data_IF_379513201378
#
_entry.id   IF_379513201378
#
_cell.length_a   1.000
_cell.length_b   1.000
_cell.length_c   1.000
_cell.angle_alpha   90.00
_cell.angle_beta   90.00
_cell.angle_gamma   90.00
#
_symmetry.space_group_name_H-M   'P 1'
#
loop_
_entity.id
_entity.type
_entity.pdbx_description
1 polymer ?
#
# COMPACT_ATOMS: atom_id res chain seq x y z
N UNK A 1 -20.83 -26.06 10.05
CA UNK A 1 -21.70 -24.69 10.20
C UNK A 1 -21.28 -23.59 10.37
N UNK A 2 -21.20 -22.74 9.60
CA UNK A 2 -20.91 -21.13 9.50
C UNK A 2 -21.54 -20.51 10.60
N UNK A 3 -20.49 -20.28 11.47
CA UNK A 3 -20.27 -18.90 12.73
C UNK A 3 -20.74 -17.52 12.42
N UNK A 4 -21.15 -17.26 11.46
CA UNK A 4 -21.33 -15.96 11.08
C UNK A 4 -22.13 -15.27 11.67
N UNK A 5 -22.18 -14.33 12.01
CA UNK A 5 -23.13 -12.95 12.76
C UNK A 5 -23.73 -11.82 11.45
N UNK A 6 -24.56 -11.09 11.94
CA UNK A 6 -24.60 -9.89 11.35
C UNK A 6 -24.31 -8.88 11.86
N UNK A 7 -24.52 -8.02 11.52
CA UNK A 7 -23.26 -6.27 12.07
C UNK A 7 -23.82 -5.77 13.51
N UNK A 8 -25.29 -6.00 14.06
CA UNK A 8 -25.50 -5.84 15.30
C UNK A 8 -25.31 -6.57 15.89
N UNK A 9 -24.38 -7.90 16.07
CA UNK A 9 -23.92 -8.97 16.94
C UNK A 9 -22.82 -8.79 17.31
N UNK A 10 -21.82 -7.59 16.18
CA UNK A 10 -20.20 -7.75 16.54
C UNK A 10 -20.30 -6.08 17.03
N UNK A 11 -19.12 -6.19 18.06
CA UNK A 11 -18.55 -4.53 18.74
C UNK A 11 -18.93 -3.29 17.33
N UNK A 12 -18.63 -2.37 17.67
CA UNK A 12 -18.91 -1.34 16.94
C UNK A 12 -17.23 -1.28 16.31
N UNK A 13 -16.07 -1.53 16.61
CA UNK A 13 -14.77 -1.60 16.10
C UNK A 13 -14.69 -2.07 14.57
N UNK A 14 -15.75 -3.48 14.70
CA UNK A 14 -15.59 -4.52 13.86
C UNK A 14 -16.18 -3.69 12.56
N UNK A 15 -17.69 -3.35 12.90
CA UNK A 15 -18.81 -2.65 11.38
C UNK A 15 -17.99 -2.14 10.47
N UNK A 16 -18.64 -2.57 9.40
CA UNK A 16 -18.07 -1.80 8.42
C UNK A 16 -19.53 -1.01 7.44
N UNK A 17 -19.12 0.59 6.85
CA UNK A 17 -20.86 0.95 6.25
C UNK A 17 -20.98 -0.35 5.44
N UNK A 18 -22.60 -0.42 4.97
CA UNK A 18 -23.09 -1.15 3.79
C UNK A 18 -22.85 -2.53 4.48
N UNK A 19 -22.17 -3.13 4.56
CA UNK A 19 -21.82 -4.66 5.27
C UNK A 19 -22.80 -5.34 6.37
N UNK A 20 -23.63 -6.00 6.10
CA UNK A 20 -24.60 -6.90 7.47
C UNK A 20 -24.63 -7.71 7.32
N UNK A 21 -24.14 -9.05 7.08
CA UNK A 21 -23.89 -10.05 7.13
C UNK A 21 -22.41 -10.74 7.36
N UNK A 22 -22.13 -12.24 7.61
CA UNK A 22 -21.03 -12.03 7.14
C UNK A 22 -19.82 -12.23 7.94
N UNK A 23 -20.20 -11.58 9.06
CA UNK A 23 -18.80 -11.39 10.55
C UNK A 23 -18.73 -12.28 11.09
N UNK A 24 -17.38 -12.85 11.22
CA UNK A 24 -17.00 -13.38 12.62
C UNK A 24 -17.42 -13.33 13.76
N UNK A 25 -18.00 -14.11 14.72
CA UNK A 25 -17.73 -13.60 15.99
C UNK A 25 -16.50 -13.58 16.61
N UNK A 26 -16.88 -12.05 17.37
CA UNK A 26 -15.40 -12.12 18.80
C UNK A 26 -15.22 -13.12 19.01
N UNK A 27 -13.57 -13.10 19.08
CA UNK A 27 -12.50 -14.46 19.70
C UNK A 27 -11.15 -13.70 19.81
N UNK A 28 -11.10 -14.28 21.19
CA UNK A 28 -9.40 -14.33 21.09
C UNK A 28 -8.63 -15.51 21.51
N UNK A 29 -9.24 -16.57 20.71
CA UNK A 29 -8.69 -18.10 20.55
C UNK A 29 -7.62 -17.69 19.28
N UNK A 30 -6.64 -17.63 19.25
CA UNK A 30 -5.96 -17.37 17.75
C UNK A 30 -5.92 -18.57 17.19
N UNK A 31 -5.80 -20.41 17.47
CA UNK A 31 -6.13 -21.14 16.71
C UNK A 31 -7.58 -20.67 15.82
N UNK A 32 -8.42 -20.36 16.39
CA UNK A 32 -10.09 -20.18 15.72
C UNK A 32 -9.62 -19.27 14.43
N UNK A 33 -9.26 -18.10 14.75
CA UNK A 33 -8.60 -17.20 14.05
C UNK A 33 -7.91 -17.71 12.92
N UNK A 34 -6.89 -18.30 13.25
CA UNK A 34 -6.05 -19.00 11.99
C UNK A 34 -7.07 -19.75 11.11
N UNK A 35 -8.06 -20.71 11.83
CA UNK A 35 -8.47 -21.62 10.79
C UNK A 35 -9.85 -20.83 9.93
N UNK A 36 -10.11 -19.57 10.63
CA UNK A 36 -11.07 -18.62 9.78
C UNK A 36 -10.36 -18.38 8.30
N UNK A 37 -9.12 -18.23 7.82
CA UNK A 37 -8.42 -18.48 6.85
C UNK A 37 -9.10 -19.66 5.74
N UNK A 38 -9.90 -20.48 6.29
CA UNK A 38 -10.38 -21.47 5.21
C UNK A 38 -11.87 -21.20 5.44
N UNK A 39 -12.56 -20.02 6.21
CA UNK A 39 -13.96 -20.08 5.94
C UNK A 39 -14.15 -18.75 5.17
N UNK A 40 -15.29 -19.14 4.47
CA UNK A 40 -15.75 -17.68 3.83
C UNK A 40 -16.61 -16.64 4.82
N UNK A 41 -16.51 -15.22 5.05
CA UNK A 41 -16.83 -14.17 5.89
C UNK A 41 -16.43 -13.06 4.85
N UNK A 42 -17.17 -12.05 5.43
CA UNK A 42 -16.82 -10.47 5.19
C UNK A 42 -15.59 -10.19 4.78
N UNK A 43 -14.08 -10.56 5.72
CA UNK A 43 -12.65 -10.32 5.59
C UNK A 43 -12.28 -11.22 4.49
N UNK A 44 -12.88 -12.44 3.93
CA UNK A 44 -11.91 -13.10 3.02
C UNK A 44 -11.38 -12.70 2.16
N UNK A 45 -11.43 -12.07 1.09
CA UNK A 45 -11.12 -11.02 0.05
C UNK A 45 -10.50 -10.05 0.63
N UNK A 46 -10.40 -9.32 1.73
CA UNK A 46 -9.18 -8.48 2.65
C UNK A 46 -8.14 -9.13 2.56
N UNK A 47 -8.17 -10.77 3.62
CA UNK A 47 -7.03 -10.94 3.73
C UNK A 47 -6.39 -11.78 2.69
N UNK A 48 -7.04 -12.57 1.89
CA UNK A 48 -6.31 -13.23 0.85
C UNK A 48 -5.58 -12.91 -0.13
N UNK A 49 -6.45 -11.60 -0.44
CA UNK A 49 -5.65 -10.86 -1.53
C UNK A 49 -4.56 -9.63 -1.29
N UNK A 50 -3.88 -9.53 0.03
CA UNK A 50 -3.09 -8.93 0.47
C UNK A 50 -2.12 -9.93 1.02
N UNK A 51 -2.56 -11.35 1.48
CA UNK A 51 -1.52 -12.39 1.85
C UNK A 51 -0.81 -13.29 0.69
N UNK A 52 -1.29 -13.39 -0.61
CA UNK A 52 -0.99 -13.41 -1.43
C UNK A 52 -0.08 -12.74 -2.29
N UNK A 53 -0.04 -11.14 -2.28
CA UNK A 53 0.59 -10.13 -2.32
C UNK A 53 1.87 -10.14 -1.31
N UNK A 54 1.53 -10.22 -0.46
CA UNK A 54 2.77 -10.25 0.42
C UNK A 54 3.81 -11.65 -0.07
N UNK A 55 3.31 -11.86 -0.65
CA UNK A 55 4.14 -13.35 -0.87
C UNK A 55 4.74 -13.38 -2.34
N UNK A 56 4.05 -12.57 -2.81
CA UNK A 56 4.48 -12.28 -4.56
C UNK A 56 5.82 -11.33 -4.44
N UNK A 57 5.46 -10.75 -3.18
CA UNK A 57 6.31 -9.72 -3.43
C UNK A 57 8.12 -10.29 -2.44
N UNK A 58 7.77 -10.82 -2.07
CA UNK A 58 8.85 -11.81 -1.18
C UNK A 58 9.50 -12.37 -2.31
N UNK A 59 9.17 -13.11 -3.22
CA UNK A 59 9.16 -13.88 -4.64
C UNK A 59 10.00 -13.09 -5.30
N UNK A 60 9.54 -11.27 -5.55
CA UNK A 60 10.69 -10.47 -6.07
C UNK A 60 11.94 -10.30 -5.61
N UNK A 61 12.01 -10.53 -4.23
CA UNK A 61 13.17 -9.86 -4.16
C UNK A 61 14.47 -10.59 -4.04
N UNK A 62 14.51 -12.26 -4.27
CA UNK A 62 15.52 -12.75 -5.00
C UNK A 62 15.87 -12.52 -6.47
N UNK A 63 14.09 -12.14 -7.11
CA UNK A 63 14.42 -11.60 -8.62
C UNK A 63 15.31 -10.28 -8.56
N UNK A 64 14.48 -9.42 -7.96
CA UNK A 64 15.22 -7.89 -8.06
C UNK A 64 16.47 -7.83 -7.58
N UNK A 65 17.00 -8.68 -6.83
CA UNK A 65 18.71 -8.88 -6.41
C UNK A 65 19.09 -8.77 -7.80
N UNK A 66 18.35 -10.34 -8.02
CA UNK A 66 19.75 -10.93 -9.41
C UNK A 66 19.73 -9.64 -10.35
N UNK A 67 18.27 -9.69 -10.97
CA UNK A 67 18.06 -8.42 -12.16
C UNK A 67 18.95 -7.12 -11.96
N UNK A 68 19.38 -7.05 -10.68
CA UNK A 68 19.81 -5.40 -10.71
C UNK A 68 21.54 -5.73 -10.43
N UNK A 69 22.07 -7.08 -10.52
CA UNK A 69 23.28 -7.53 -9.57
C UNK A 69 24.25 -7.04 -10.37
N UNK A 70 24.43 -6.29 -11.75
CA UNK A 70 25.72 -6.02 -12.68
C UNK A 70 25.85 -4.05 -12.04
N UNK A 71 24.18 -3.91 -11.40
CA UNK A 71 24.00 -2.41 -11.00
C UNK A 71 24.44 -1.59 -9.60
N UNK A 72 24.84 -0.43 -9.63
CA UNK A 72 25.29 0.18 -8.58
C UNK A 72 24.40 -0.35 -7.48
N UNK A 73 25.35 -0.54 -6.05
CA UNK A 73 24.54 -1.64 -5.21
C UNK A 73 23.54 -0.46 -4.30
N UNK A 74 23.49 0.71 -4.67
CA UNK A 74 22.38 1.49 -3.76
C UNK A 74 21.17 1.56 -4.70
N UNK A 75 21.02 1.03 -6.38
CA UNK A 75 20.07 0.78 -6.51
C UNK A 75 19.67 -0.21 -6.11
N UNK A 76 20.46 -1.67 -6.14
CA UNK A 76 19.66 -2.22 -5.65
C UNK A 76 19.17 -2.66 -4.25
N UNK A 77 19.86 -1.62 -3.63
CA UNK A 77 19.57 -1.57 -1.75
C UNK A 77 17.95 -0.64 -2.01
N UNK A 78 17.89 0.29 -2.63
CA UNK A 78 16.53 1.05 -2.86
C UNK A 78 14.98 0.15 -3.53
N UNK A 79 15.66 -0.28 -4.84
CA UNK A 79 14.74 -1.03 -4.88
C UNK A 79 14.36 -2.72 -3.98
N UNK A 80 15.50 -3.03 -2.93
CA UNK A 80 14.82 -4.23 -2.26
C UNK A 80 14.09 -3.52 -1.36
N UNK A 81 14.64 -2.01 -0.64
CA UNK A 81 13.71 -1.11 0.71
C UNK A 81 12.32 -1.31 -0.19
N UNK A 82 12.08 -1.15 -1.29
CA UNK A 82 10.45 -0.82 -1.98
C UNK A 82 9.95 -2.06 -1.83
N UNK A 83 10.81 -3.07 -2.66
CA UNK A 83 10.22 -4.68 -2.67
C UNK A 83 9.57 -5.43 -0.68
N UNK A 84 10.55 -4.96 -0.11
CA UNK A 84 10.37 -5.45 1.51
C UNK A 84 9.55 -4.53 1.79
N UNK A 85 9.57 -3.36 1.46
CA UNK A 85 8.36 -2.79 2.32
C UNK A 85 6.93 -2.58 1.94
N UNK A 86 6.55 -3.02 0.87
CA UNK A 86 5.62 -3.89 -0.05
C UNK A 86 4.99 -5.32 0.52
N UNK A 87 5.77 -5.63 0.79
CA UNK A 87 5.51 -7.15 1.24
C UNK A 87 5.36 -6.97 3.10
N UNK A 88 6.02 -6.02 3.39
CA UNK A 88 5.40 -5.71 5.35
C UNK A 88 3.95 -4.89 5.22
N UNK A 89 3.75 -3.99 4.21
CA UNK A 89 2.67 -3.46 3.99
C UNK A 89 1.28 -4.33 3.95
N UNK A 90 1.66 -5.57 2.88
CA UNK A 90 0.75 -6.08 2.40
C UNK A 90 0.75 -7.55 3.57
N UNK A 91 1.62 -8.22 4.25
CA UNK A 91 1.22 -8.92 5.31
C UNK A 91 0.88 -8.33 6.59
N UNK A 92 1.10 -7.13 7.11
CA UNK A 92 0.46 -6.20 8.10
C UNK A 92 -0.87 -6.27 7.89
N UNK A 93 -1.43 -5.64 6.45
CA UNK A 93 -2.59 -5.67 6.30
C UNK A 93 -3.84 -7.04 6.18
N UNK A 94 -2.89 -8.05 5.58
CA UNK A 94 -3.45 -9.39 5.93
C UNK A 94 -3.91 -9.84 7.26
N UNK A 95 -2.65 -9.46 7.97
CA UNK A 95 -2.95 -9.98 9.55
C UNK A 95 -3.70 -9.37 10.18
N UNK A 96 -4.03 -7.68 10.05
CA UNK A 96 -5.12 -6.64 10.59
C UNK A 96 -5.90 -7.34 10.38
N UNK A 97 -6.76 -7.73 8.91
CA UNK A 97 -8.14 -7.90 8.63
C UNK A 97 -7.99 -9.51 9.07
N UNK A 98 -7.33 -10.75 8.97
CA UNK A 98 -7.57 -12.01 9.90
C UNK A 98 -7.76 -12.03 11.43
N UNK A 99 -7.27 -10.68 12.24
CA UNK A 99 -7.42 -10.35 13.76
C UNK A 99 -8.91 -9.47 14.02
N UNK A 100 -9.06 -8.90 12.70
CA UNK A 100 -10.37 -7.68 13.10
C UNK A 100 -11.15 -8.06 14.32
N UNK A 101 -11.16 -9.24 14.31
CA UNK A 101 -12.33 -10.09 15.39
C UNK A 101 -11.59 -10.17 16.91
N UNK A 102 -10.47 -10.04 17.17
CA UNK A 102 -9.90 -9.91 18.80
C UNK A 102 -9.92 -8.37 19.08
N UNK A 103 -10.26 -7.75 20.32
CA UNK A 103 -9.99 -6.67 20.36
C UNK A 103 -8.68 -6.43 20.94
N UNK A 104 -7.79 -7.60 21.42
CA UNK A 104 -6.52 -7.83 22.12
C UNK A 104 -6.02 -6.72 21.32
N UNK A 105 -5.92 -7.33 19.85
CA UNK A 105 -4.80 -6.54 18.73
C UNK A 105 -5.02 -5.94 17.95
N UNK A 106 -6.51 -5.44 17.88
CA UNK A 106 -7.32 -4.63 17.03
C UNK A 106 -6.46 -3.55 16.97
N UNK A 107 -5.67 -2.58 17.98
CA UNK A 107 -5.28 -0.75 17.39
C UNK A 107 -3.86 -1.09 17.04
N UNK A 108 -3.09 -2.04 17.77
CA UNK A 108 -1.85 -2.35 17.32
C UNK A 108 -1.66 -3.00 16.11
N UNK A 109 -2.67 -3.99 15.15
CA UNK A 109 -2.39 -4.60 14.01
C UNK A 109 -3.02 -3.08 12.99
N UNK A 110 -4.10 -2.72 13.56
CA UNK A 110 -4.60 -1.32 12.66
C UNK A 110 -3.36 -0.39 12.54
N UNK A 111 -2.25 -0.46 13.62
CA UNK A 111 -1.43 1.00 13.74
C UNK A 111 -0.38 -0.11 12.42
N UNK A 112 -0.06 -0.91 12.71
CA UNK A 112 1.24 -1.83 11.72
C UNK A 112 0.38 -1.73 10.59
N UNK A 113 -0.69 -2.03 10.19
CA UNK A 113 -1.16 -1.58 8.41
C UNK A 113 -0.86 -0.51 7.95
N UNK A 114 -1.76 0.46 9.15
CA UNK A 114 -1.57 2.00 8.21
C UNK A 114 0.10 2.21 7.95
N UNK A 115 1.32 1.58 9.04
CA UNK A 115 2.92 1.98 8.96
C UNK A 115 3.04 1.38 7.65
N UNK A 116 2.78 0.19 7.21
CA UNK A 116 2.74 -0.47 6.19
C UNK A 116 2.81 0.40 4.88
N UNK A 117 1.63 0.95 4.99
CA UNK A 117 1.04 1.88 3.79
C UNK A 117 2.18 2.80 3.48
N UNK A 118 2.43 3.73 5.10
CA UNK A 118 3.33 4.87 4.76
C UNK A 118 4.55 4.20 4.41
N UNK A 119 5.10 3.42 5.09
CA UNK A 119 6.52 2.78 4.84
C UNK A 119 6.97 2.14 3.09
N UNK A 120 5.81 1.58 2.56
CA UNK A 120 5.64 1.33 1.31
C UNK A 120 5.76 2.83 0.02
N UNK A 121 5.02 3.25 0.44
CA UNK A 121 4.73 5.02 -0.11
C UNK A 121 6.00 5.35 -0.09
N UNK A 122 6.78 5.57 0.95
CA UNK A 122 7.96 6.48 1.60
C UNK A 122 9.11 5.79 0.17
N UNK A 123 9.03 4.14 0.92
CA UNK A 123 10.41 3.09 -0.28
C UNK A 123 10.14 3.43 -1.45
N UNK A 124 8.91 3.96 -2.36
CA UNK A 124 8.91 3.87 -3.55
C UNK A 124 8.89 4.75 -4.25
N UNK A 125 9.46 6.23 -3.64
CA UNK A 125 9.81 7.01 -4.04
C UNK A 125 11.78 7.10 -3.94
N UNK A 126 12.55 6.16 -3.34
CA UNK A 126 13.41 6.61 -3.34
C UNK A 126 14.48 5.57 -4.90
N UNK A 127 13.81 4.33 -5.40
CA UNK A 127 14.82 3.94 -6.28
C UNK A 127 14.42 4.77 -7.46
N UNK A 128 13.35 5.64 -7.26
CA UNK A 128 12.68 6.44 -8.44
C UNK A 128 13.67 7.61 -8.60
N UNK A 129 13.93 8.13 -7.46
CA UNK A 129 14.34 9.61 -7.07
C UNK A 129 16.14 9.33 -7.52
N UNK A 130 16.57 8.16 -6.87
CA UNK A 130 17.57 7.46 -6.67
C UNK A 130 18.10 7.30 -8.65
N UNK A 131 17.08 6.81 -9.44
CA UNK A 131 17.04 6.75 -10.96
C UNK A 131 17.42 7.85 -11.59
N UNK A 132 15.92 8.45 -11.62
CA UNK A 132 15.81 9.88 -12.35
C UNK A 132 16.66 11.40 -12.15
N UNK A 133 17.15 11.26 -10.77
CA UNK A 133 18.20 12.42 -10.43
C UNK A 133 19.27 12.04 -10.11
N UNK A 134 19.72 11.07 -11.16
CA UNK A 134 20.79 10.71 -10.78
C UNK A 134 22.20 11.73 -11.20
N UNK A 135 21.79 12.21 -11.86
CA UNK A 135 22.70 13.25 -13.24
C UNK A 135 22.71 14.87 -12.58
N UNK A 136 21.59 14.96 -11.51
CA UNK A 136 21.57 16.21 -10.51
C UNK A 136 22.04 15.79 -9.12
N UNK A 137 23.02 15.63 -8.79
CA UNK A 137 23.22 14.79 -7.17
C UNK A 137 22.71 15.62 -6.19
N UNK A 138 22.51 17.00 -6.69
CA UNK A 138 22.15 17.92 -5.34
C UNK A 138 20.35 17.71 -4.88
N UNK A 139 19.73 17.62 -6.09
CA UNK A 139 18.48 17.15 -6.19
C UNK A 139 18.02 16.01 -5.67
N UNK A 140 19.00 15.13 -6.06
CA UNK A 140 18.49 13.48 -5.66
C UNK A 140 18.72 13.48 -4.15
N UNK A 141 19.88 14.02 -3.65
CA UNK A 141 20.16 14.40 -1.96
C UNK A 141 19.16 14.61 -1.58
N UNK A 142 18.16 16.02 -2.14
CA UNK A 142 17.44 16.96 -1.15
C UNK A 142 15.87 15.78 -1.71
N UNK A 143 15.83 15.59 -2.94
CA UNK A 143 14.06 14.81 -2.86
C UNK A 143 14.12 13.63 -1.77
N UNK A 144 15.31 12.72 -2.04
CA UNK A 144 15.50 11.44 -0.78
C UNK A 144 15.32 12.07 0.47
N UNK A 145 15.99 13.17 0.93
CA UNK A 145 16.00 13.20 2.50
C UNK A 145 14.41 14.12 2.52
N UNK A 146 13.71 14.49 2.10
CA UNK A 146 12.34 14.82 2.05
C UNK A 146 11.64 13.66 2.04
N UNK A 147 11.79 12.36 1.35
CA UNK A 147 10.70 11.33 1.41
C UNK A 147 11.30 10.44 2.67
N UNK A 148 12.54 10.40 3.13
CA UNK A 148 12.71 9.77 4.65
C UNK A 148 12.22 10.76 5.33
N UNK A 149 12.41 12.21 5.70
CA UNK A 149 12.00 12.92 6.78
C UNK A 149 10.51 12.99 6.89
N UNK A 150 9.63 12.88 5.74
CA UNK A 150 8.43 12.83 6.21
C UNK A 150 7.71 11.30 6.29
N UNK A 151 8.55 10.77 6.15
CA UNK A 151 8.19 9.46 6.41
C UNK A 151 8.46 9.62 7.98
N UNK A 152 9.43 9.85 8.20
CA UNK A 152 9.37 9.90 9.78
C UNK A 152 8.57 10.38 11.01
N UNK A 153 7.97 12.02 10.06
CA UNK A 153 7.23 12.94 10.72
C UNK A 153 5.69 11.72 10.72
N UNK A 154 5.43 11.16 9.06
CA UNK A 154 3.73 10.41 9.38
C UNK A 154 3.62 8.73 9.74
N UNK A 155 5.09 8.28 10.28
CA UNK A 155 4.79 7.55 10.81
C UNK A 155 4.46 7.81 12.55
N UNK A 156 5.13 8.84 12.88
CA UNK A 156 4.60 8.96 14.44
C UNK A 156 3.16 9.96 14.37
N UNK A 157 3.04 11.17 12.86
CA UNK A 157 1.90 11.38 13.82
C UNK A 157 0.46 10.61 13.18
N UNK A 158 0.41 9.29 11.96
CA UNK A 158 -0.72 8.71 11.39
C UNK A 158 -1.19 7.83 13.22
N UNK A 159 -0.37 6.92 13.90
CA UNK A 159 -1.12 6.70 15.37
C UNK A 159 -1.77 7.71 15.99
N UNK A 160 -1.19 8.94 16.25
CA UNK A 160 -2.04 9.82 17.11
C UNK A 160 -3.83 10.24 16.41
N UNK A 161 -3.64 9.76 15.16
CA UNK A 161 -4.75 10.23 14.01
C UNK A 161 -5.88 8.89 13.73
N UNK A 162 -5.85 7.97 14.87
CA UNK A 162 -6.17 6.70 14.34
C UNK A 162 -7.74 6.69 14.84
N UNK A 163 -8.13 7.23 15.82
CA UNK A 163 -9.58 7.97 16.42
C UNK A 163 -10.14 7.76 15.13
N UNK A 164 -11.68 7.66 15.36
CA UNK A 164 -12.65 7.56 14.54
C UNK A 164 -13.02 8.77 13.33
N UNK A 165 -13.25 9.83 14.68
CA UNK A 165 -13.26 11.39 14.49
C UNK A 165 -12.53 11.54 13.36
N UNK A 166 -11.32 11.33 13.44
CA UNK A 166 -9.98 12.11 12.96
C UNK A 166 -9.63 11.23 11.32
N UNK A 167 -10.55 10.46 11.09
CA UNK A 167 -10.29 9.66 9.72
C UNK A 167 -10.09 10.52 8.81
N UNK A 168 -10.83 11.63 8.67
CA UNK A 168 -10.49 12.57 7.52
C UNK A 168 -9.16 13.09 7.46
N UNK A 169 -8.51 13.50 8.67
CA UNK A 169 -7.13 14.13 8.90
C UNK A 169 -6.62 13.32 8.37
N UNK A 170 -6.25 11.66 8.87
CA UNK A 170 -5.45 10.54 8.88
C UNK A 170 -5.25 10.59 7.36
N UNK A 171 -6.83 11.05 6.33
CA UNK A 171 -6.51 10.02 4.87
C UNK A 171 -5.82 11.23 4.07
N UNK A 172 -6.10 12.52 5.21
CA UNK A 172 -5.43 13.70 4.55
C UNK A 172 -3.66 13.83 4.65
N UNK A 173 -3.10 13.88 5.51
CA UNK A 173 -2.10 13.05 5.69
C UNK A 173 -1.32 12.11 4.71
N UNK A 174 -2.10 11.39 4.81
CA UNK A 174 -1.56 9.88 3.68
C UNK A 174 -1.87 10.28 1.92
N UNK A 175 -2.59 11.31 1.70
CA UNK A 175 -2.79 11.49 0.48
C UNK A 175 -1.99 13.05 0.89
N UNK A 176 -1.37 13.90 0.80
CA UNK A 176 -0.23 14.73 1.04
C UNK A 176 1.01 13.51 0.49
N UNK A 177 1.08 12.83 1.42
CA UNK A 177 2.40 12.24 1.59
C UNK A 177 2.78 11.27 0.20
N UNK A 178 1.75 11.18 -0.50
CA UNK A 178 1.44 10.29 -2.03
C UNK A 178 1.46 11.11 -3.11
N UNK A 179 1.13 12.79 -2.70
CA UNK A 179 0.62 13.44 -4.13
C UNK A 179 1.56 14.76 -4.31
N UNK A 180 3.13 14.77 -3.02
CA UNK A 180 4.10 15.95 -3.20
C UNK A 180 5.44 15.37 -4.06
N UNK A 181 5.20 13.87 -4.44
CA UNK A 181 6.05 13.46 -5.70
C UNK A 181 5.76 13.99 -7.05
N UNK A 182 4.69 14.75 -7.12
CA UNK A 182 4.38 15.97 -8.08
C UNK A 182 5.44 16.93 -8.14
N UNK A 183 5.92 17.06 -7.42
CA UNK A 183 6.96 17.93 -7.32
C UNK A 183 8.22 17.50 -7.85
N UNK A 184 8.90 16.93 -7.45
CA UNK A 184 10.36 15.97 -8.75
C UNK A 184 9.77 15.45 -9.75
N UNK A 185 8.41 15.65 -9.91
CA UNK A 185 8.05 14.35 -11.06
C UNK A 185 8.28 15.70 -12.17
N UNK A 186 7.43 16.88 -11.72
CA UNK A 186 7.36 18.09 -12.44
C UNK A 186 8.93 18.68 -12.99
N UNK A 187 10.05 18.76 -11.67
CA UNK A 187 11.03 18.64 -12.07
C UNK A 187 11.78 18.36 -13.15
N UNK A 188 11.66 16.56 -12.89
CA UNK A 188 12.41 16.20 -13.72
C UNK A 188 11.58 16.10 -15.46
N UNK A 189 10.28 16.62 -15.83
CA UNK A 189 9.70 16.47 -16.73
C UNK A 189 10.37 18.14 -17.46
N UNK A 190 10.72 19.25 -16.91
CA UNK A 190 11.30 20.21 -17.35
C UNK A 190 12.77 20.41 -17.41
N UNK A 191 13.60 19.22 -16.53
CA UNK A 191 14.82 19.28 -16.61
C UNK A 191 15.77 18.07 -16.97
N UNK A 192 14.91 17.36 -16.62
CA UNK A 192 15.16 15.75 -17.23
C UNK A 192 15.26 15.48 -18.83
N UNK A 193 16.59 15.21 -19.56
CA UNK A 193 16.90 15.15 -20.79
C UNK A 193 16.28 14.18 -21.57
N UNK A 194 16.26 12.64 -20.24
CA UNK A 194 15.90 11.53 -21.28
C UNK A 194 15.55 10.66 -19.96
N UNK A 195 13.79 9.76 -20.55
CA UNK A 195 13.26 8.95 -19.77
C UNK A 195 12.12 9.50 -19.23
N UNK A 196 12.07 11.00 -19.77
CA UNK A 196 11.18 11.83 -18.80
C UNK A 196 9.18 11.42 -18.95
N UNK A 197 9.35 10.90 -20.23
CA UNK A 197 8.14 10.87 -21.11
C UNK A 197 7.89 9.07 -20.22
N UNK A 198 8.51 8.42 -20.20
CA UNK A 198 8.32 6.89 -19.46
C UNK A 198 8.26 7.39 -18.33
N UNK A 199 8.55 8.13 -17.27
CA UNK A 199 8.29 8.76 -16.24
C UNK A 199 7.38 9.34 -15.90
N UNK A 200 6.95 10.19 -16.32
CA UNK A 200 5.65 10.65 -16.37
C UNK A 200 4.72 10.23 -16.55
N UNK A 201 4.34 9.34 -17.74
CA UNK A 201 3.11 8.53 -18.44
C UNK A 201 3.29 6.87 -17.36
N UNK A 202 4.31 6.20 -16.59
CA UNK A 202 3.77 5.62 -15.92
C UNK A 202 3.39 6.01 -14.05
N UNK A 203 4.29 7.27 -13.90
CA UNK A 203 3.93 8.12 -12.50
C UNK A 203 2.31 8.20 -12.51
N UNK A 204 1.65 8.37 -14.01
CA UNK A 204 0.29 9.07 -13.87
C UNK A 204 -0.73 7.52 -14.01
N UNK A 205 -0.22 6.55 -14.76
CA UNK A 205 -0.97 5.07 -14.34
C UNK A 205 -0.79 4.72 -13.22
N UNK A 206 0.21 4.93 -12.46
CA UNK A 206 0.19 4.82 -11.09
C UNK A 206 -0.98 5.52 -10.24
N UNK A 207 -0.85 6.36 -10.03
CA UNK A 207 -1.45 7.50 -9.57
C UNK A 207 -2.88 7.37 -10.12
N UNK A 208 -3.34 6.87 -10.89
CA UNK A 208 -4.75 6.72 -11.32
C UNK A 208 -5.28 5.36 -10.78
N UNK A 209 -4.20 4.41 -10.29
CA UNK A 209 -4.91 2.96 -10.33
C UNK A 209 -4.59 3.87 -8.77
N UNK A 210 -3.77 4.26 -8.13
CA UNK A 210 -4.18 4.39 -6.76
C UNK A 210 -5.05 5.35 -6.48
N UNK A 211 -5.30 6.62 -7.26
CA UNK A 211 -6.31 7.16 -6.95
C UNK A 211 -7.71 6.45 -6.87
N UNK A 212 -8.04 5.72 -8.18
CA UNK A 212 -9.04 4.52 -8.23
C UNK A 212 -9.50 4.07 -7.15
N UNK A 213 -8.52 3.49 -6.85
CA UNK A 213 -8.81 2.50 -5.21
C UNK A 213 -9.06 3.52 -3.95
N UNK A 214 -8.09 4.41 -3.93
CA UNK A 214 -9.03 5.37 -2.84
C UNK A 214 -9.94 5.90 -2.77
N UNK A 215 -10.95 6.52 -4.11
CA UNK A 215 -11.81 6.58 -4.26
C UNK A 215 -12.88 5.54 -3.73
N UNK A 216 -12.87 4.55 -3.88
CA UNK A 216 -13.86 3.48 -3.50
C UNK A 216 -13.21 3.12 -2.29
N UNK A 217 -12.09 3.38 -1.16
CA UNK A 217 -12.12 3.67 -0.04
C UNK A 217 -12.54 4.41 0.90
N UNK A 218 -12.87 5.54 0.09
CA UNK A 218 -13.64 6.55 1.21
C UNK A 218 -15.03 7.26 0.58
N UNK A 219 -15.37 6.67 -0.72
CA UNK A 219 -17.21 6.80 -0.74
C UNK A 219 -17.82 5.45 -0.32
N UNK A 220 -16.85 4.26 -0.04
CA UNK A 220 -17.48 2.93 -0.13
C UNK A 220 -18.64 2.65 -0.49
N UNK A 221 -18.37 2.84 -1.84
CA UNK A 221 -19.35 2.06 -3.27
C UNK A 221 -18.35 0.99 -3.08
N UNK A 222 -19.08 -0.03 -3.71
CA UNK A 222 -21.02 -0.04 -3.75
C UNK A 222 -21.95 0.05 -2.69
N UNK A 223 -21.50 -0.98 -1.46
CA UNK A 223 -21.90 -1.57 -0.33
C UNK A 223 -22.33 0.03 0.40
N UNK A 224 -22.67 1.16 0.21
CA UNK A 224 -23.45 1.91 0.46
C UNK A 224 -24.59 2.31 0.06
N UNK A 225 -24.59 1.84 -1.15
CA UNK A 225 -25.91 1.89 -2.00
C UNK A 225 -26.58 0.89 -2.01
N UNK A 226 -26.07 0.02 -1.97
CA UNK A 226 -26.56 -1.59 -1.75
C UNK A 226 -26.67 -2.64 -0.48
N UNK A 227 -26.74 -2.19 0.91
CA UNK A 227 -26.56 -2.55 2.02
C UNK A 227 -26.71 -4.09 1.47
N UNK A 228 -25.97 -4.90 2.30
CA UNK A 228 -26.26 -6.25 2.80
C UNK A 228 -25.69 -6.85 1.03
N UNK A 229 -25.82 -6.41 0.03
CA UNK A 229 -25.59 -7.16 -1.51
C UNK A 229 -23.93 -7.80 -1.58
N UNK A 230 -22.78 -6.55 -1.02
CA UNK A 230 -21.64 -7.11 -0.80
C UNK A 230 -20.93 -7.48 0.22
N UNK A 231 -21.92 -7.81 0.93
CA UNK A 231 -21.09 -8.10 2.07
C UNK A 231 -19.94 -9.35 2.29
N UNK A 232 -19.98 -9.77 1.43
CA UNK A 232 -18.67 -11.38 0.94
C UNK A 232 -17.39 -10.49 -0.25
N UNK A 233 -18.39 -10.07 -1.04
CA UNK A 233 -17.37 -10.00 -2.15
C UNK A 233 -17.68 -8.41 -2.49
N UNK A 234 -17.14 -8.08 -3.48
CA UNK A 234 -16.96 -6.54 -4.34
C UNK A 234 -17.45 -5.44 -3.66
N UNK A 235 -17.36 -5.50 -2.12
CA UNK A 235 -16.85 -4.15 -1.25
C UNK A 235 -15.85 -3.23 -1.59
N UNK A 236 -16.04 -1.93 -1.32
CA UNK A 236 -14.92 -1.02 -1.69
C UNK A 236 -13.86 -1.10 -1.22
N UNK A 237 -13.64 -1.85 0.00
CA UNK A 237 -12.17 -2.10 0.67
C UNK A 237 -11.66 -3.27 -0.18
N UNK A 238 -12.12 -3.93 -0.87
CA UNK A 238 -11.62 -5.34 -1.83
C UNK A 238 -10.91 -4.47 -3.21
N UNK A 239 -11.35 -3.60 -3.35
CA UNK A 239 -11.36 -2.92 -4.83
C UNK A 239 -10.08 -1.87 -4.48
N UNK A 240 -10.38 -1.09 -2.84
CA UNK A 240 -8.53 -0.67 -2.78
C UNK A 240 -7.63 -1.71 -2.63
N UNK A 241 -8.11 -3.00 -2.03
CA UNK A 241 -6.72 -3.70 -2.46
C UNK A 241 -6.29 -3.64 -3.41
N UNK A 242 -7.57 -4.41 -3.99
CA UNK A 242 -6.76 -4.74 -5.78
C UNK A 242 -6.10 -3.62 -6.17
N UNK A 243 -6.44 -2.53 -6.32
CA UNK A 243 -6.10 -1.25 -6.65
C UNK A 243 -4.38 -0.90 -6.05
N UNK A 244 -4.43 -1.37 -5.03
CA UNK A 244 -2.97 -1.21 -4.41
C UNK A 244 -1.89 -2.18 -4.69
N UNK A 245 -2.81 -3.54 -4.87
CA UNK A 245 -1.55 -4.43 -5.38
C UNK A 245 -1.22 -4.04 -6.60
N UNK A 246 -2.10 -3.64 -7.64
CA UNK A 246 -1.75 -3.68 -9.09
C UNK A 246 -0.96 -2.35 -9.58
N UNK A 247 -1.42 -1.18 -8.56
CA UNK A 247 -0.53 0.17 -8.62
C UNK A 247 1.34 -0.60 -8.29
N UNK A 248 1.27 -0.59 -6.97
CA UNK A 248 2.82 -1.88 -6.59
C UNK A 248 3.65 -2.32 -7.48
N UNK A 249 2.96 -3.58 -8.00
CA UNK A 249 3.37 -4.31 -9.00
C UNK A 249 3.72 -3.43 -10.63
N UNK A 250 2.64 -2.59 -10.79
CA UNK A 250 3.14 -1.91 -12.08
C UNK A 250 4.16 -0.41 -11.77
N UNK A 251 4.07 -0.27 -10.64
CA UNK A 251 5.38 0.58 -10.24
C UNK A 251 6.95 -0.42 -9.86
N UNK A 252 6.83 -1.37 -9.49
CA UNK A 252 8.09 -2.51 -9.49
C UNK A 252 8.36 -2.59 -10.57
N UNK A 253 7.37 -2.96 -12.08
CA UNK A 253 7.90 -3.02 -13.66
C UNK A 253 7.85 -1.93 -14.07
N UNK A 254 7.95 -0.62 -13.39
CA UNK A 254 8.39 0.54 -14.31
C UNK A 254 9.66 0.91 -13.94
N UNK A 255 9.49 0.25 -12.37
CA UNK A 255 11.43 0.98 -11.84
C UNK A 255 12.65 -0.13 -12.47
N UNK A 256 11.88 -1.28 -12.92
CA UNK A 256 13.12 -2.38 -13.24
C UNK A 256 13.24 -2.38 -14.74
N UNK A 257 11.75 -1.28 -15.97
CA UNK A 257 12.43 -1.25 -17.33
C UNK A 257 13.32 -0.12 -16.65
N UNK A 258 12.75 1.03 -16.40
CA UNK A 258 13.51 1.97 -16.09
C UNK A 258 15.42 1.68 -15.82
N UNK A 259 15.41 0.61 -15.20
CA UNK A 259 17.07 0.32 -14.75
C UNK A 259 17.79 -0.53 -16.35
N UNK A 260 16.49 -0.76 -17.02
CA UNK A 260 17.24 -1.40 -18.31
C UNK A 260 17.31 -0.68 -19.24
N UNK A 261 15.82 0.35 -19.33
CA UNK A 261 16.10 1.50 -20.35
C UNK A 261 16.99 2.74 -20.41
N UNK A 262 17.18 2.89 -19.40
CA UNK A 262 18.12 4.22 -19.21
C UNK A 262 19.42 4.12 -18.64
N UNK A 263 20.53 3.40 -19.77
CA UNK A 263 21.91 3.05 -19.38
C UNK A 263 22.94 4.19 -18.00
N UNK A 264 23.45 3.44 -17.57
CA UNK A 264 24.47 4.18 -16.53
C UNK A 264 25.41 5.35 -17.63
N UNK A 265 25.55 4.90 -18.80
CA UNK A 265 26.73 5.71 -19.42
C UNK A 265 26.29 6.56 -20.24
N UNK A 266 25.07 6.98 -20.45
CA UNK A 266 24.79 7.90 -21.77
C UNK A 266 23.98 9.10 -21.14
N UNK A 267 24.16 9.43 -19.80
CA UNK A 267 23.21 10.37 -19.23
C UNK A 267 23.43 11.59 -18.35
N UNK A 268 24.66 12.02 -18.14
CA UNK A 268 25.14 13.43 -17.70
C UNK A 268 25.07 14.22 -19.02
#
# INVERSE_FOLDING_TARGET
>A
MSNLVKDNMVPEFMRQPGIKEGYRKPSENIWQILASLKQIHNETGNVWTHLMSGFLFLLLVPYTYHALSEYERKDILFMLVFVLSASFCFFGSATYHLFICTKKWHYTLRHIDHSGIISMVCASYLPALNRGFKCFPWYQQLYMGVAIICWIFIIIIVPALDKRERRTQRNIVLFISATWGIIPLTHFCLYGRYGWQMFLTSTLVMWLVYGLGFLFYVTKWPEIRHAGKFDIWGHSHQYWHLCTIFASLFWWYTLMKMHRELPDSIHC
#
